data_IF_963001467448
#
_entry.id   IF_963001467448
#
_cell.length_a   1.000
_cell.length_b   1.000
_cell.length_c   1.000
_cell.angle_alpha   90.00
_cell.angle_beta   90.00
_cell.angle_gamma   90.00
#
_symmetry.space_group_name_H-M   'P 1'
#
loop_
_entity.id
_entity.type
_entity.pdbx_description
1 polymer ?
#
# COMPACT_ATOMS: atom_id res chain seq x y z
N UNK A 1 -28.63 -15.42 2.32
CA UNK A 1 -27.28 -15.62 2.16
C UNK A 1 -26.87 -14.37 1.63
N UNK A 2 -26.72 -13.35 2.47
CA UNK A 2 -25.69 -12.36 2.11
C UNK A 2 -24.40 -12.06 1.33
N UNK A 3 -24.26 -12.87 -0.02
CA UNK A 3 -22.77 -12.48 -0.31
C UNK A 3 -21.98 -11.21 -0.39
N UNK A 4 -21.62 -11.13 0.84
CA UNK A 4 -20.60 -10.38 1.24
C UNK A 4 -19.27 -10.66 0.67
N UNK A 5 -19.24 -9.93 -1.16
CA UNK A 5 -17.79 -10.08 -1.43
C UNK A 5 -16.13 -9.10 -0.77
N UNK A 6 -16.30 -9.92 0.58
CA UNK A 6 -14.90 -9.77 0.83
C UNK A 6 -13.86 -9.58 0.37
N UNK A 7 -13.80 -8.63 -0.74
CA UNK A 7 -12.35 -7.95 -1.69
C UNK A 7 -11.36 -8.13 -0.67
N UNK A 8 -10.48 -9.19 -0.96
CA UNK A 8 -8.99 -9.02 -0.52
C UNK A 8 -8.37 -7.64 -0.62
N UNK A 9 -7.57 -7.44 0.51
CA UNK A 9 -6.84 -6.35 -0.21
C UNK A 9 -5.76 -6.26 -1.02
N UNK A 10 -5.51 -7.56 -1.41
CA UNK A 10 -4.56 -8.39 -2.56
C UNK A 10 -4.99 -8.08 -3.87
N UNK A 11 -6.42 -8.18 -4.04
CA UNK A 11 -7.52 -8.03 -5.16
C UNK A 11 -7.55 -6.37 -5.36
N UNK A 12 -7.04 -5.37 -4.42
CA UNK A 12 -7.42 -4.17 -4.66
C UNK A 12 -6.28 -3.49 -6.49
N UNK A 13 -5.83 -2.38 -6.89
CA UNK A 13 -5.29 -2.10 -7.99
C UNK A 13 -3.83 -1.98 -7.07
N UNK A 14 -4.20 -0.89 -6.04
CA UNK A 14 -3.40 -0.51 -5.27
C UNK A 14 -2.10 -1.48 -5.16
N UNK A 15 -2.76 -2.64 -4.72
CA UNK A 15 -1.96 -3.71 -4.22
C UNK A 15 -0.48 -4.28 -5.27
N UNK A 16 -0.85 -4.36 -6.93
CA UNK A 16 -0.15 -3.91 -7.90
C UNK A 16 0.65 -3.36 -7.60
N UNK A 17 0.49 -1.68 -7.05
CA UNK A 17 1.59 -0.96 -7.35
C UNK A 17 2.51 -0.90 -6.36
N UNK A 18 2.67 -1.29 -5.16
CA UNK A 18 3.21 -1.85 -3.61
C UNK A 18 4.16 -3.03 -4.13
N UNK A 19 3.19 -4.17 -4.91
CA UNK A 19 4.15 -4.79 -5.38
C UNK A 19 5.63 -4.41 -6.38
N UNK A 20 5.15 -3.60 -7.35
CA UNK A 20 5.68 -3.45 -8.13
C UNK A 20 7.49 -2.53 -7.55
N UNK A 21 6.96 -1.60 -6.69
CA UNK A 21 7.40 -0.46 -6.04
C UNK A 21 8.73 -1.87 -5.11
N UNK A 22 8.14 -2.49 -4.42
CA UNK A 22 8.92 -3.63 -3.77
C UNK A 22 9.62 -4.22 -4.69
N UNK A 23 9.51 -4.60 -5.45
CA UNK A 23 10.05 -5.31 -6.66
C UNK A 23 11.36 -4.80 -7.13
N UNK A 24 11.27 -3.66 -7.31
CA UNK A 24 11.93 -2.46 -7.76
C UNK A 24 13.46 -2.17 -6.54
N UNK A 25 12.90 -2.41 -5.56
CA UNK A 25 13.83 -2.47 -4.49
C UNK A 25 15.02 -3.06 -4.74
N UNK A 26 16.35 -3.37 -4.27
CA UNK A 26 17.02 -4.32 -3.87
C UNK A 26 16.91 -5.18 -3.47
N UNK A 27 17.69 -6.58 -3.25
CA UNK A 27 17.34 -7.68 -2.88
C UNK A 27 17.23 -7.90 -1.42
N UNK A 28 18.42 -6.97 -0.99
CA UNK A 28 19.14 -7.24 0.56
C UNK A 28 18.21 -6.19 1.12
N UNK A 29 17.65 -5.24 0.45
CA UNK A 29 16.85 -4.09 1.17
C UNK A 29 15.26 -4.65 1.64
N UNK A 30 14.85 -5.75 0.40
CA UNK A 30 13.33 -6.00 0.35
C UNK A 30 13.60 -7.41 1.16
N UNK A 31 14.71 -8.04 1.54
CA UNK A 31 14.20 -9.08 2.47
C UNK A 31 14.62 -7.97 4.08
N UNK A 32 15.15 -6.89 3.94
CA UNK A 32 15.29 -6.25 5.16
C UNK A 32 14.00 -6.02 5.87
N UNK A 33 12.96 -4.88 4.27
CA UNK A 33 11.68 -4.62 5.13
C UNK A 33 10.32 -5.81 5.32
N UNK A 34 10.71 -7.00 4.64
CA UNK A 34 10.08 -8.07 4.73
C UNK A 34 10.36 -8.61 5.83
N UNK A 35 11.43 -8.56 6.32
CA UNK A 35 12.41 -9.49 7.57
C UNK A 35 11.30 -10.83 8.02
N UNK A 36 10.45 -11.07 8.51
CA UNK A 36 9.48 -12.33 9.47
C UNK A 36 8.36 -12.27 8.32
N UNK A 37 7.97 -11.41 7.89
CA UNK A 37 6.36 -10.98 6.97
C UNK A 37 6.77 -11.74 5.43
N UNK A 38 5.58 -12.53 5.13
CA UNK A 38 5.41 -12.79 3.26
C UNK A 38 5.16 -11.52 2.36
N UNK A 39 5.14 -11.82 1.65
CA UNK A 39 5.17 -10.30 0.48
C UNK A 39 3.73 -9.97 0.54
N UNK A 40 2.55 -11.06 0.53
CA UNK A 40 1.72 -10.73 0.76
C UNK A 40 1.08 -9.89 1.65
N UNK A 41 1.61 -9.98 3.09
CA UNK A 41 1.33 -9.88 4.21
C UNK A 41 1.77 -8.44 4.21
N UNK A 42 2.67 -8.05 3.73
CA UNK A 42 3.13 -7.02 3.83
C UNK A 42 2.61 -6.04 3.20
N UNK A 43 2.38 -6.24 1.31
CA UNK A 43 1.34 -6.19 0.46
C UNK A 43 0.14 -5.52 1.15
N UNK A 44 -0.92 -6.51 1.81
CA UNK A 44 -1.76 -6.83 2.66
C UNK A 44 -2.00 -5.38 3.44
N UNK A 45 -0.53 -5.19 4.23
CA UNK A 45 -0.67 -4.27 5.35
C UNK A 45 -0.51 -2.51 4.54
N UNK A 46 0.48 -3.06 3.68
CA UNK A 46 0.00 -1.43 3.26
C UNK A 46 -1.06 -1.16 2.05
N UNK A 47 -1.92 -1.78 1.91
CA UNK A 47 -2.82 -1.80 1.52
C UNK A 47 -4.31 -0.95 2.29
N UNK A 48 -3.95 -1.25 3.20
CA UNK A 48 -4.50 -0.97 4.84
C UNK A 48 -4.15 0.31 4.82
N UNK A 49 -3.22 0.79 5.30
CA UNK A 49 -2.42 1.95 5.13
C UNK A 49 -2.86 2.92 3.67
N UNK A 50 -2.96 2.33 2.65
CA UNK A 50 -3.56 3.05 1.81
C UNK A 50 -4.73 3.54 1.96
N UNK A 51 -6.14 2.60 2.47
CA UNK A 51 -7.19 2.81 2.93
C UNK A 51 -7.94 3.68 3.84
N UNK A 52 -6.56 3.68 4.98
CA UNK A 52 -6.37 4.41 6.53
C UNK A 52 -6.31 6.15 5.44
N UNK A 53 -5.24 6.16 4.91
CA UNK A 53 -4.60 7.49 4.32
C UNK A 53 -5.67 7.77 3.59
N UNK A 54 -6.41 7.56 2.49
CA UNK A 54 -7.44 7.76 1.86
C UNK A 54 -8.60 8.27 2.61
N UNK A 55 -9.39 7.48 3.28
CA UNK A 55 -10.31 7.93 3.83
C UNK A 55 -10.30 9.08 4.75
N UNK A 56 -8.88 9.15 5.60
CA UNK A 56 -8.44 10.67 6.33
C UNK A 56 -8.29 11.56 5.65
N UNK A 57 -7.12 11.53 4.38
CA UNK A 57 -7.35 12.64 3.23
C UNK A 57 -9.01 12.82 2.94
N UNK A 58 -9.55 12.15 2.28
CA UNK A 58 -11.01 12.40 1.87
C UNK A 58 -11.67 13.10 2.84
N UNK A 59 -11.55 12.85 4.58
CA UNK A 59 -12.16 13.76 5.54
C UNK A 59 -11.86 14.80 5.76
N UNK A 60 -10.61 15.35 5.35
CA UNK A 60 -9.60 16.60 5.65
C UNK A 60 -10.04 17.41 4.80
N UNK A 61 -11.07 16.92 3.11
CA UNK A 61 -11.78 17.76 2.53
C UNK A 61 -10.54 18.14 0.91
N UNK A 62 -9.75 17.01 1.08
CA UNK A 62 -8.70 17.22 -0.12
C UNK A 62 -9.59 16.00 -1.34
N UNK A 63 -9.47 16.23 -2.68
CA UNK A 63 -10.54 15.56 -3.82
C UNK A 63 -9.57 14.31 -3.78
N UNK A 64 -10.96 13.34 -4.23
CA UNK A 64 -10.61 12.00 -5.16
C UNK A 64 -8.68 11.97 -5.59
N UNK A 65 -8.45 12.66 -6.32
CA UNK A 65 -6.78 12.50 -6.57
C UNK A 65 -5.84 12.87 -5.84
N UNK A 66 -6.41 14.20 -5.18
CA UNK A 66 -5.04 14.74 -4.08
C UNK A 66 -5.51 13.61 -2.96
N UNK A 67 -6.14 13.15 -2.36
CA UNK A 67 -6.75 12.19 -1.35
C UNK A 67 -5.70 10.51 -1.85
N UNK A 68 -6.18 10.49 -3.24
CA UNK A 68 -5.27 8.59 -3.83
C UNK A 68 -3.48 9.23 -3.78
N UNK A 69 -3.35 10.47 -3.84
CA UNK A 69 -2.02 10.61 -4.18
C UNK A 69 -1.33 10.79 -2.46
N UNK A 70 -1.93 11.19 -1.83
CA UNK A 70 -1.41 11.55 -0.44
C UNK A 70 -1.02 10.08 0.29
N UNK A 71 -2.34 9.01 0.19
CA UNK A 71 -2.42 7.80 0.45
C UNK A 71 -1.23 6.85 -0.11
N UNK A 72 -1.05 7.26 -1.35
CA UNK A 72 0.21 5.96 -1.98
C UNK A 72 1.14 6.46 -1.62
N UNK A 73 2.05 7.90 -1.22
CA UNK A 73 2.60 8.63 -0.54
C UNK A 73 2.93 7.67 0.36
N UNK A 74 1.98 7.28 1.37
CA UNK A 74 1.51 7.48 2.88
C UNK A 74 2.23 5.14 2.73
N UNK A 75 1.31 5.03 2.04
CA UNK A 75 1.68 3.29 1.83
C UNK A 75 3.05 2.67 1.17
N UNK A 76 3.81 3.61 0.39
CA UNK A 76 5.21 3.66 -0.25
C UNK A 76 6.24 3.92 0.71
N UNK A 77 5.64 4.54 2.26
CA UNK A 77 7.26 5.05 2.53
C UNK A 77 7.67 3.96 3.07
N UNK A 78 9.01 4.55 3.40
CA UNK A 78 10.22 3.11 3.37
C UNK A 78 10.46 2.30 2.42
N UNK A 79 9.40 2.62 0.93
CA UNK A 79 9.77 1.42 0.19
C UNK A 79 10.61 2.34 -0.98
N UNK A 80 9.62 3.61 -1.46
CA UNK A 80 10.30 4.55 -1.76
C UNK A 80 11.24 5.07 -1.78
N UNK A 81 11.55 5.59 -0.45
CA UNK A 81 12.49 6.67 0.21
C UNK A 81 14.12 5.80 -0.03
N UNK A 82 14.46 4.98 -0.88
CA UNK A 82 16.00 3.96 -1.07
C UNK A 82 16.49 4.97 -2.16
N UNK A 83 15.73 6.08 -2.56
CA UNK A 83 16.41 6.72 -3.87
C UNK A 83 16.95 8.56 -3.78
N UNK A 84 17.08 8.16 -2.12
CA UNK A 84 17.98 9.72 -1.62
C UNK A 84 18.85 9.54 -1.19
#
# INVERSE_FOLDING_TARGET
MNNSYEISNLDLPVSRVIRVALHDLSEEYRKSILDKMTENEFVSHRVDIYLEALETAMHNGYDEAGAKEIALKECLAGVSEADE
#
